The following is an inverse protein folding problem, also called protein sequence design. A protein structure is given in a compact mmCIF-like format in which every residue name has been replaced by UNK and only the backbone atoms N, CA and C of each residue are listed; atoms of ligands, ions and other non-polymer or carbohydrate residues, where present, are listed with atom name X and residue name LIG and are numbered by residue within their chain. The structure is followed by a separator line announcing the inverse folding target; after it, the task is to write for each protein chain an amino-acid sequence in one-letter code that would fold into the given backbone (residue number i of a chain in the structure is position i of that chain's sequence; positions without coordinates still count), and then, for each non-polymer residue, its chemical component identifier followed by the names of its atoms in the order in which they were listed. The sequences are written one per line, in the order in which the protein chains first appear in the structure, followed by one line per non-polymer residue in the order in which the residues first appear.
data_IF_967646763957
#
_entry.id   IF_967646763957
#
_cell.length_a   1.000
_cell.length_b   1.000
_cell.length_c   1.000
_cell.angle_alpha   90.00
_cell.angle_beta   90.00
_cell.angle_gamma   90.00
#
_symmetry.space_group_name_H-M   'P 1'
#
loop_
_entity.id
_entity.type
_entity.pdbx_description
1 polymer ?
#
# COMPACT_ATOMS: atom_id res chain seq x y z
N UNK A 1 -16.85 12.62 -14.06
CA UNK A 1 -16.48 12.59 -15.04
C UNK A 1 -15.96 11.01 -15.24
N UNK A 2 -16.47 10.12 -16.13
CA UNK A 2 -15.85 8.78 -16.65
C UNK A 2 -14.57 8.83 -16.86
N UNK A 3 -13.11 8.32 -16.17
CA UNK A 3 -12.05 8.34 -16.61
C UNK A 3 -12.00 7.35 -17.43
N UNK A 4 -10.96 7.62 -18.34
CA UNK A 4 -10.80 6.70 -19.37
C UNK A 4 -9.32 5.59 -18.42
N UNK A 5 -9.40 4.06 -18.76
CA UNK A 5 -8.61 3.27 -18.30
C UNK A 5 -7.04 4.43 -18.66
N UNK A 6 -6.51 4.46 -19.52
CA UNK A 6 -5.13 5.64 -20.01
C UNK A 6 -5.24 6.44 -18.84
N UNK A 7 -6.22 7.40 -18.64
CA UNK A 7 -6.25 8.36 -17.79
C UNK A 7 -6.20 7.91 -16.35
N UNK A 8 -6.84 6.84 -15.68
CA UNK A 8 -6.75 6.26 -14.54
C UNK A 8 -5.04 5.45 -14.67
N UNK A 9 -4.20 5.76 -15.47
CA UNK A 9 -2.70 5.14 -15.47
C UNK A 9 -2.18 6.47 -14.90
N UNK A 10 -2.18 6.78 -16.01
CA UNK A 10 -1.36 8.09 -15.84
C UNK A 10 -1.29 8.88 -14.79
N UNK A 11 -3.06 8.89 -14.14
CA UNK A 11 -3.29 9.30 -12.94
C UNK A 11 -2.65 9.09 -11.56
N UNK A 12 -2.79 7.61 -11.32
CA UNK A 12 -2.26 6.69 -10.64
C UNK A 12 -0.49 6.65 -10.80
N UNK A 13 0.34 7.15 -11.87
CA UNK A 13 1.35 7.03 -12.63
C UNK A 13 2.03 8.41 -11.68
N UNK A 14 1.34 9.09 -12.07
CA UNK A 14 1.56 10.89 -11.67
C UNK A 14 1.52 10.87 -10.34
N UNK A 15 0.63 10.33 -9.47
CA UNK A 15 0.59 10.12 -7.59
C UNK A 15 1.88 9.12 -7.08
N UNK A 16 1.75 8.45 -7.55
CA UNK A 16 2.75 7.70 -7.14
C UNK A 16 4.16 8.75 -7.25
N UNK A 17 4.95 8.85 -8.66
CA UNK A 17 5.60 9.37 -8.70
C UNK A 17 6.44 10.98 -7.38
N UNK A 18 4.78 11.59 -7.50
CA UNK A 18 4.57 12.53 -6.50
C UNK A 18 4.92 11.91 -4.87
N UNK A 19 4.12 10.94 -4.53
CA UNK A 19 4.09 10.98 -3.01
C UNK A 19 4.68 10.12 -2.43
N UNK A 20 5.60 8.87 -3.71
CA UNK A 20 5.91 7.26 -3.14
C UNK A 20 7.01 7.25 -3.62
N UNK A 21 7.32 8.04 -4.30
CA UNK A 21 8.54 7.43 -4.83
C UNK A 21 10.18 8.64 -4.02
N UNK A 22 10.13 7.54 -3.35
CA UNK A 22 11.16 7.92 -2.01
C UNK A 22 11.93 6.97 -1.68
N UNK A 23 12.59 7.18 -0.54
CA UNK A 23 13.89 6.09 0.33
C UNK A 23 12.97 5.95 1.35
N UNK A 24 11.98 4.92 2.12
CA UNK A 24 11.05 4.72 2.98
C UNK A 24 12.03 3.96 4.01
N UNK A 25 12.09 3.68 5.20
CA UNK A 25 12.53 2.72 6.08
C UNK A 25 11.37 2.56 7.02
N UNK A 26 11.16 1.19 7.52
CA UNK A 26 10.02 1.22 8.29
C UNK A 26 10.25 0.01 9.14
N UNK A 27 8.70 -0.27 9.51
CA UNK A 27 8.24 -1.36 9.82
C UNK A 27 6.85 -2.36 9.43
N UNK A 28 7.23 -3.84 9.48
CA UNK A 28 5.99 -4.36 9.06
C UNK A 28 5.47 -5.41 10.25
N UNK A 29 4.48 -5.33 10.85
CA UNK A 29 4.28 -6.09 12.00
C UNK A 29 2.47 -6.25 11.39
N UNK A 30 2.62 -8.07 11.56
CA UNK A 30 1.54 -9.04 11.55
C UNK A 30 1.01 -8.96 12.37
N UNK A 31 -0.47 -9.18 12.39
CA UNK A 31 -1.55 -9.25 13.42
C UNK A 31 -2.25 -10.17 13.28
N UNK A 32 -2.63 -11.07 14.24
CA UNK A 32 -3.59 -12.17 13.96
C UNK A 32 -5.30 -11.25 14.20
N UNK A 33 -6.23 -12.04 13.89
CA UNK A 33 -7.56 -11.40 13.80
C UNK A 33 -7.94 -11.23 15.25
N UNK A 34 -7.18 -11.53 16.48
CA UNK A 34 -7.77 -10.88 17.70
C UNK A 34 -6.72 -9.53 18.16
N UNK A 35 -5.59 -9.41 17.11
CA UNK A 35 -4.77 -7.95 17.42
C UNK A 35 -3.59 -8.55 17.99
N UNK A 36 -3.32 -9.80 17.91
CA UNK A 36 -1.88 -10.20 18.82
C UNK A 36 -0.93 -10.41 17.82
N UNK A 37 0.52 -9.78 18.09
CA UNK A 37 1.50 -9.53 17.08
C UNK A 37 1.97 -10.77 16.52
N UNK A 38 1.81 -11.46 15.25
CA UNK A 38 2.34 -12.80 15.02
C UNK A 38 3.73 -12.95 14.47
N UNK A 39 4.53 -11.69 14.25
CA UNK A 39 5.55 -11.58 13.30
C UNK A 39 5.63 -9.66 13.23
N UNK A 40 7.23 -9.44 13.39
CA UNK A 40 7.34 -8.09 13.23
C UNK A 40 8.74 -8.14 12.60
N UNK A 41 9.26 -7.41 11.48
CA UNK A 41 10.17 -6.97 10.53
C UNK A 41 10.78 -6.05 10.38
N UNK A 42 11.71 -5.34 10.19
CA UNK A 42 12.07 -4.05 9.61
C UNK A 42 12.56 -3.85 8.53
N UNK A 43 12.79 -2.73 7.38
CA UNK A 43 12.96 -2.84 6.08
C UNK A 43 13.43 -1.38 5.68
N UNK A 44 13.57 -1.21 4.32
CA UNK A 44 13.95 -0.37 3.52
C UNK A 44 13.37 -0.50 2.12
N UNK A 45 12.96 0.39 1.12
CA UNK A 45 12.44 0.51 -0.20
C UNK A 45 12.91 1.51 -0.12
N UNK A 46 13.41 1.53 -1.70
CA UNK A 46 14.32 2.54 -2.01
C UNK A 46 13.81 2.40 -3.42
N UNK A 47 13.08 3.74 -3.98
CA UNK A 47 12.58 3.92 -5.16
C UNK A 47 13.22 4.64 -6.32
N UNK A 48 14.06 4.50 -7.52
CA UNK A 48 14.30 5.14 -8.74
C UNK A 48 13.91 5.50 -9.93
N UNK A 49 13.44 6.21 -10.15
CA UNK A 49 13.08 6.48 -11.36
C UNK A 49 13.79 6.72 -12.66
N UNK A 50 13.99 6.47 -13.71
CA UNK A 50 14.68 6.61 -15.24
C UNK A 50 14.52 7.97 -15.10
N UNK A 51 15.26 8.63 -16.38
CA UNK A 51 15.62 9.89 -16.64
C UNK A 51 14.33 10.60 -17.45
N UNK A 52 13.76 9.72 -18.37
CA UNK A 52 12.13 9.53 -18.83
C UNK A 52 11.15 9.41 -18.09
N UNK A 53 10.91 9.24 -16.75
CA UNK A 53 10.23 9.13 -15.95
C UNK A 53 9.05 7.71 -15.79
N UNK A 54 9.40 6.85 -17.31
CA UNK A 54 8.41 5.64 -17.80
C UNK A 54 8.74 4.61 -16.98
N UNK A 55 9.83 4.69 -15.57
CA UNK A 55 9.97 3.08 -15.41
C UNK A 55 10.56 3.33 -13.88
N UNK A 56 10.15 2.67 -12.81
CA UNK A 56 10.74 2.56 -11.61
C UNK A 56 11.34 1.53 -11.28
N UNK A 57 12.77 1.24 -10.55
CA UNK A 57 13.02 0.26 -10.16
C UNK A 57 13.12 0.78 -8.81
N UNK A 58 12.74 -0.25 -8.20
CA UNK A 58 11.88 -0.31 -6.25
C UNK A 58 13.22 -1.25 -6.01
N UNK A 59 13.93 -1.32 -4.86
CA UNK A 59 14.50 -2.29 -3.97
C UNK A 59 14.15 -2.55 -2.64
N UNK A 60 13.51 -3.24 -2.19
CA UNK A 60 13.30 -3.48 -0.80
C UNK A 60 14.09 -4.38 -0.18
N UNK A 61 14.72 -4.28 1.00
CA UNK A 61 15.77 -4.92 1.64
C UNK A 61 14.61 -5.09 2.98
N UNK A 62 14.62 -6.22 3.22
CA UNK A 62 13.95 -6.68 4.43
C UNK A 62 14.93 -7.10 5.70
N UNK A 63 14.77 -7.06 6.78
CA UNK A 63 15.69 -7.64 8.09
C UNK A 63 15.16 -8.13 9.52
N UNK A 64 14.95 -9.15 9.43
CA UNK A 64 14.56 -10.58 10.28
C UNK A 64 15.25 -10.34 11.48
N UNK A 65 14.08 -10.79 12.59
CA UNK A 65 14.77 -10.49 14.12
C UNK A 65 15.60 -11.55 13.81
N UNK A 66 15.67 -13.32 13.11
CA UNK A 66 16.72 -14.35 13.02
C UNK A 66 17.90 -14.03 12.68
N UNK A 67 18.09 -12.52 12.46
CA UNK A 67 19.26 -12.27 11.27
C UNK A 67 19.04 -12.46 9.79
N UNK A 68 18.07 -13.15 9.66
CA UNK A 68 18.07 -12.74 7.95
C UNK A 68 17.68 -11.67 7.09
N UNK A 69 18.30 -11.79 6.06
CA UNK A 69 18.39 -9.98 5.27
C UNK A 69 17.79 -10.66 3.99
N UNK A 70 16.41 -10.40 3.62
CA UNK A 70 16.03 -10.85 2.24
C UNK A 70 15.37 -9.47 1.34
N UNK A 71 16.34 -9.59 0.15
CA UNK A 71 16.23 -8.41 -1.10
C UNK A 71 15.46 -8.47 -2.23
N UNK A 72 14.63 -7.85 -2.35
CA UNK A 72 13.26 -8.12 -3.49
C UNK A 72 13.64 -6.66 -4.53
N UNK A 73 14.04 -7.08 -5.25
CA UNK A 73 13.71 -5.85 -6.68
C UNK A 73 12.57 -5.93 -7.67
N UNK A 74 11.85 -5.10 -7.64
CA UNK A 74 10.50 -4.53 -8.68
C UNK A 74 10.68 -3.76 -9.45
N UNK A 75 10.17 -4.19 -10.94
CA UNK A 75 10.21 -3.00 -11.80
C UNK A 75 8.83 -2.44 -12.62
N UNK A 76 8.30 -1.37 -12.10
CA UNK A 76 7.26 -0.80 -12.01
C UNK A 76 7.25 0.04 -13.55
N UNK A 77 5.85 0.06 -14.19
CA UNK A 77 5.91 0.72 -14.83
C UNK A 77 4.34 1.22 -14.95
N UNK A 78 3.76 2.57 -15.63
CA UNK A 78 2.49 2.74 -15.63
C UNK A 78 1.29 2.18 -15.54
N UNK A 79 1.55 0.60 -16.18
CA UNK A 79 0.78 -0.47 -15.90
C UNK A 79 0.84 -1.16 -14.95
N UNK A 80 1.87 -1.50 -14.14
CA UNK A 80 2.08 -1.94 -13.08
C UNK A 80 1.45 -1.45 -11.47
N UNK A 81 1.32 -0.49 -11.97
CA UNK A 81 0.42 0.63 -10.75
C UNK A 81 -0.70 0.42 -10.75
N UNK A 82 -1.55 -0.05 -11.71
CA UNK A 82 -2.98 -0.30 -11.58
C UNK A 82 -3.38 -1.98 -10.96
N UNK A 83 -2.45 -2.56 -11.48
CA UNK A 83 -2.04 -3.86 -10.89
C UNK A 83 -1.38 -3.95 -9.21
N UNK A 84 -1.25 -3.26 -8.50
CA UNK A 84 -0.39 -2.56 -7.38
C UNK A 84 1.02 -3.06 -7.33
N UNK A 85 1.70 -2.28 -7.94
CA UNK A 85 3.56 -2.91 -8.34
C UNK A 85 3.63 -4.24 -8.30
N UNK A 86 2.87 -5.01 -9.06
CA UNK A 86 3.39 -5.96 -9.98
C UNK A 86 2.59 -6.17 -11.39
N UNK A 87 4.36 -6.34 -11.85
CA UNK A 87 3.90 -6.17 -13.64
C UNK A 87 2.63 -7.83 -14.05
N UNK A 88 2.33 -8.50 -12.87
CA UNK A 88 1.96 -9.67 -13.18
C UNK A 88 1.36 -10.28 -11.65
N UNK A 89 -0.24 -10.04 -11.42
CA UNK A 89 -0.57 -10.52 -10.31
C UNK A 89 -1.48 -12.28 -10.87
N UNK A 90 -1.59 -13.07 -9.08
CA UNK A 90 -2.15 -13.61 -9.99
C UNK A 90 -3.62 -13.83 -10.18
N UNK A 91 -4.06 -13.11 -9.35
CA UNK A 91 -5.53 -12.45 -9.26
C UNK A 91 -5.51 -11.16 -9.42
N UNK A 92 -6.93 -10.68 -10.46
CA UNK A 92 -6.88 -9.58 -11.24
C UNK A 92 -7.10 -8.48 -10.00
N UNK A 93 -6.18 -7.26 -9.60
CA UNK A 93 -5.85 -6.71 -8.75
C UNK A 93 -6.56 -5.04 -9.31
N UNK A 94 -6.44 -4.45 -8.41
CA UNK A 94 -7.06 -2.61 -8.82
C UNK A 94 -6.22 -1.36 -7.63
N UNK A 95 -5.49 -0.45 -7.85
CA UNK A 95 -4.75 0.18 -7.35
C UNK A 95 -5.65 2.03 -7.68
N UNK A 96 -6.17 3.02 -6.58
CA UNK A 96 -6.38 3.59 -6.79
C UNK A 96 -5.34 4.71 -5.63
N UNK A 97 -4.98 6.10 -6.76
CA UNK A 97 -4.21 6.60 -5.78
C UNK A 97 -5.20 8.18 -5.63
N UNK A 98 -4.99 8.87 -4.43
CA UNK A 98 -5.83 10.30 -4.13
C UNK A 98 -4.97 11.06 -4.57
N UNK A 99 -5.03 12.70 -4.74
CA UNK A 99 -4.46 13.46 -4.95
C UNK A 99 -3.69 13.62 -3.66
N UNK A 100 -3.63 13.40 -2.74
CA UNK A 100 -2.99 13.80 -1.41
C UNK A 100 -2.33 12.68 -1.11
N UNK A 101 -1.78 11.72 -2.10
CA UNK A 101 -0.86 10.81 -1.39
C UNK A 101 -1.65 9.08 -0.85
N UNK A 102 -2.86 9.53 -0.06
CA UNK A 102 -3.59 8.04 0.15
C UNK A 102 -3.38 7.33 -0.90
N UNK A 103 -3.76 5.85 -0.96
CA UNK A 103 -3.86 5.00 -2.07
C UNK A 103 -4.85 4.13 -1.35
N UNK A 104 -5.26 3.18 -2.17
CA UNK A 104 -6.18 1.83 -2.00
C UNK A 104 -6.01 0.83 -3.09
N UNK A 105 -5.25 -0.34 -2.87
CA UNK A 105 -5.01 -1.37 -3.62
C UNK A 105 -6.61 -2.59 -2.87
N UNK A 106 -6.79 -3.32 -3.81
CA UNK A 106 -7.45 -4.52 -3.83
C UNK A 106 -7.46 -5.41 -5.17
N UNK A 107 -8.08 -6.96 -4.41
CA UNK A 107 -8.02 -7.29 -5.63
C UNK A 107 -9.54 -7.26 -6.28
N UNK A 108 -9.62 -7.62 -7.60
CA UNK A 108 -11.11 -7.01 -8.19
C UNK A 108 -12.11 -8.06 -8.40
N UNK A 109 -12.12 -9.13 -7.79
CA UNK A 109 -12.79 -10.02 -7.59
C UNK A 109 -12.80 -10.87 -6.32
N UNK A 110 -13.91 -11.10 -5.59
CA UNK A 110 -14.49 -12.43 -5.13
C UNK A 110 -14.87 -13.27 -5.69
N UNK A 111 -13.88 -14.27 -5.89
CA UNK A 111 -14.07 -15.06 -6.38
C UNK A 111 -14.02 -16.26 -5.11
N UNK A 112 -14.72 -17.22 -5.28
CA UNK A 112 -14.68 -18.65 -3.95
C UNK A 112 -13.32 -19.44 -4.33
N UNK A 113 -12.95 -20.22 -2.72
CA UNK A 113 -11.94 -20.35 -2.61
C UNK A 113 -10.70 -19.46 -3.26
N UNK A 114 -10.93 -18.28 -3.06
CA UNK A 114 -9.59 -17.43 -3.41
C UNK A 114 -9.64 -16.67 -2.18
N UNK A 115 -7.82 -16.31 -1.86
CA UNK A 115 -7.74 -15.12 -1.25
C UNK A 115 -8.43 -13.51 -1.41
N UNK A 116 -9.44 -12.95 -0.32
CA UNK A 116 -9.71 -11.58 -0.43
C UNK A 116 -8.67 -10.95 0.54
N UNK A 117 -8.28 -9.47 -0.48
CA UNK A 117 -6.73 -8.63 0.65
C UNK A 117 -7.36 -7.17 -0.19
N UNK A 118 -7.30 -6.40 0.84
CA UNK A 118 -7.38 -4.80 0.43
C UNK A 118 -6.02 -4.14 1.12
N UNK A 119 -5.29 -3.41 0.88
CA UNK A 119 -4.27 -2.27 1.09
C UNK A 119 -4.68 -0.81 1.31
N UNK A 120 -4.93 -0.37 2.39
CA UNK A 120 -5.47 1.19 2.27
C UNK A 120 -3.70 2.20 2.75
N UNK A 121 -3.42 3.15 2.03
CA UNK A 121 -2.41 3.64 2.06
C UNK A 121 -2.71 4.96 2.58
N UNK A 122 -1.83 5.19 3.57
CA UNK A 122 -2.26 6.40 4.41
C UNK A 122 -0.51 7.36 4.40
N UNK A 123 -1.08 8.76 3.95
CA UNK A 123 0.14 9.72 3.85
C UNK A 123 -0.20 10.67 5.07
N UNK A 124 1.19 11.18 5.60
CA UNK A 124 0.89 12.33 6.65
C UNK A 124 2.55 12.84 6.69
N UNK A 125 2.47 14.44 6.10
CA UNK A 125 3.77 14.48 5.66
C UNK A 125 4.88 13.62 5.12
N UNK A 126 6.02 13.08 5.84
CA UNK A 126 6.75 12.28 5.75
C UNK A 126 6.90 10.65 5.90
N UNK A 127 5.75 10.60 6.65
CA UNK A 127 5.32 8.95 6.79
C UNK A 127 4.12 8.53 6.25
N UNK A 128 4.67 7.75 5.62
CA UNK A 128 3.39 6.29 5.32
C UNK A 128 3.20 5.26 6.30
N UNK A 129 1.86 5.34 5.89
CA UNK A 129 1.46 4.06 6.86
C UNK A 129 0.08 3.45 5.82
N UNK A 130 0.55 1.97 5.57
CA UNK A 130 -0.25 1.16 5.03
C UNK A 130 -0.87 -0.02 6.07
N UNK A 131 -2.24 -0.33 5.96
CA UNK A 131 -3.22 -1.24 6.75
C UNK A 131 -3.81 -2.84 4.98
N UNK A 132 -3.17 -3.67 5.16
CA UNK A 132 -3.08 -4.84 4.64
C UNK A 132 -3.97 -5.89 5.18
N UNK A 133 -5.21 -5.30 4.53
CA UNK A 133 -6.59 -6.96 5.62
C UNK A 133 -6.68 -7.89 4.66
N UNK A 134 -6.68 -9.38 4.98
CA UNK A 134 -6.26 -10.09 4.47
C UNK A 134 -7.67 -11.37 5.19
N UNK A 135 -8.40 -11.96 3.88
CA UNK A 135 -9.26 -12.80 4.13
C UNK A 135 -9.20 -14.44 3.28
N UNK A 136 -9.40 -15.35 4.37
CA UNK A 136 -9.61 -16.49 3.60
C UNK A 136 -10.85 -16.59 2.57
N UNK A 137 -10.28 -17.86 1.78
CA UNK A 137 -11.74 -18.37 1.10
C UNK A 137 -13.47 -18.47 1.68
N UNK A 138 -13.65 -18.64 2.67
CA UNK A 138 -14.92 -18.55 3.85
C UNK A 138 -14.93 -17.23 4.11
N UNK A 139 -14.49 -16.35 3.76
CA UNK A 139 -14.39 -14.72 4.20
C UNK A 139 -14.01 -14.50 5.66
N UNK A 140 -13.40 -15.82 6.45
CA UNK A 140 -12.93 -15.20 7.74
C UNK A 140 -11.71 -14.55 7.55
N UNK A 141 -11.27 -13.26 8.68
CA UNK A 141 -10.47 -12.49 8.36
C UNK A 141 -9.33 -13.74 9.11
N UNK A 142 -8.01 -13.50 8.55
CA UNK A 142 -6.84 -14.38 8.69
C UNK A 142 -5.98 -13.59 9.33
N UNK A 143 -5.61 -12.58 8.86
CA UNK A 143 -4.45 -11.63 9.43
C UNK A 143 -4.64 -10.26 9.11
N UNK A 144 -3.82 -9.08 9.46
CA UNK A 144 -3.85 -7.21 9.09
C UNK A 144 -2.21 -7.30 8.56
N UNK A 145 -1.92 -6.36 8.01
CA UNK A 145 -0.29 -6.32 8.01
C UNK A 145 -0.30 -4.73 8.27
N UNK A 146 0.15 -4.25 9.43
CA UNK A 146 0.22 -2.61 9.56
C UNK A 146 2.25 -2.45 9.06
N UNK A 147 1.79 -1.68 7.80
CA UNK A 147 3.27 -1.39 7.18
C UNK A 147 3.27 -0.01 7.91
N UNK A 148 4.17 0.55 8.69
CA UNK A 148 4.71 1.60 8.47
C UNK A 148 6.09 2.21 8.13
N UNK A 149 6.33 3.27 7.71
CA UNK A 149 7.51 3.57 7.34
C UNK A 149 8.01 5.35 7.40
N UNK A 150 9.32 5.72 7.51
CA UNK A 150 9.53 7.10 7.65
C UNK A 150 10.18 7.65 5.70
N UNK A 151 10.19 8.82 5.58
CA UNK A 151 11.27 9.29 4.49
C UNK A 151 12.98 9.06 4.96
N UNK A 152 13.55 8.65 4.62
CA UNK A 152 14.53 8.25 4.82
C UNK A 152 15.61 9.50 5.02
N UNK A 153 15.34 10.53 3.73
CA UNK A 153 15.81 11.29 3.91
C UNK A 153 15.47 12.91 4.38
N UNK A 154 14.44 12.97 5.20
CA UNK A 154 13.48 13.98 6.05
C UNK A 154 12.76 12.58 7.17
N UNK A 155 13.40 12.39 7.90
CA UNK A 155 12.95 11.78 9.65
C UNK A 155 12.00 12.60 10.24
N UNK A 156 10.36 12.19 10.55
CA UNK A 156 10.07 12.34 11.26
C UNK A 156 9.73 12.25 12.80
N UNK A 157 10.11 13.52 13.38
CA UNK A 157 9.63 13.22 15.06
C UNK A 157 8.17 12.05 15.64
N UNK A 158 7.08 12.35 14.77
CA UNK A 158 6.29 11.22 15.54
C UNK A 158 6.22 9.72 14.71
N UNK A 159 7.78 8.99 14.55
CA UNK A 159 7.59 8.09 13.83
C UNK A 159 8.00 6.80 15.02
N UNK A 160 7.97 5.48 14.62
CA UNK A 160 8.18 4.80 15.95
C UNK A 160 8.15 3.29 15.25
N UNK A 161 9.07 2.49 15.81
CA UNK A 161 9.01 0.89 15.59
C UNK A 161 7.96 0.19 16.70
N UNK A 162 7.67 1.17 17.68
CA UNK A 162 7.24 0.43 18.45
C UNK A 162 5.39 -0.46 17.90
N UNK A 163 5.36 -1.53 18.27
CA UNK A 163 4.55 -2.31 17.54
C UNK A 163 2.58 -2.25 18.10
N UNK A 164 3.01 -1.74 19.51
CA UNK A 164 1.98 -1.74 20.69
C UNK A 164 1.35 -0.15 20.46
N UNK A 165 0.63 -0.28 19.32
CA UNK A 165 -0.15 1.53 19.54
C UNK A 165 -1.36 1.39 20.01
N UNK A 166 -1.36 1.47 21.34
CA UNK A 166 -3.26 1.60 21.37
C UNK A 166 -3.33 3.14 21.42
N UNK A 167 -4.14 3.95 20.46
CA UNK A 167 -4.25 5.30 20.47
C UNK A 167 -5.00 5.69 21.59
N UNK A 168 -3.92 6.18 22.60
CA UNK A 168 -4.79 7.04 23.80
C UNK A 168 -6.29 7.98 23.63
N UNK A 169 -6.54 7.88 22.58
CA UNK A 169 -7.57 8.90 21.86
C UNK A 169 -8.79 8.43 22.42
N UNK A 170 -9.50 8.98 22.77
CA UNK A 170 -11.32 8.27 22.78
C UNK A 170 -11.60 8.89 21.74
N UNK A 171 -12.27 8.27 20.29
CA UNK A 171 -12.27 8.33 19.18
C UNK A 171 -14.01 8.55 19.19
N UNK A 172 -14.58 8.86 20.08
CA UNK A 172 -15.96 8.40 20.53
C UNK A 172 -16.96 9.82 20.42
N UNK A 173 -16.21 10.75 20.61
CA UNK A 173 -17.00 12.42 20.54
C UNK A 173 -16.42 13.34 19.45
N UNK A 174 -17.70 13.42 18.85
CA UNK A 174 -17.87 14.79 18.11
C UNK A 174 -16.77 15.25 16.79
N UNK A 175 -16.25 14.05 16.52
CA UNK A 175 -15.56 14.59 15.33
C UNK A 175 -16.09 14.83 13.96
N UNK A 176 -16.08 16.08 13.57
CA UNK A 176 -16.52 16.62 12.19
C UNK A 176 -15.12 16.42 11.32
N UNK A 177 -15.84 15.85 9.79
CA UNK A 177 -14.89 15.66 8.83
C UNK A 177 -15.80 15.89 7.40
N UNK A 178 -14.72 15.96 6.50
CA UNK A 178 -15.06 15.99 4.87
C UNK A 178 -14.98 14.15 4.41
N UNK A 179 -15.66 13.62 3.75
CA UNK A 179 -15.38 12.37 2.81
C UNK A 179 -15.69 12.42 1.39
N UNK A 180 -14.39 12.45 1.08
CA UNK A 180 -14.70 12.01 -0.33
C UNK A 180 -14.23 10.65 -1.44
N UNK A 181 -15.82 10.64 -1.74
CA UNK A 181 -16.31 9.39 -2.49
C UNK A 181 -15.82 9.08 -3.74
N UNK A 182 -15.11 8.73 -4.49
CA UNK A 182 -14.56 8.12 -6.03
C UNK A 182 -14.91 6.99 -6.37
N UNK A 183 -15.83 7.18 -7.17
CA UNK A 183 -16.25 6.02 -8.44
C UNK A 183 -15.72 5.76 -9.46
N UNK A 184 -15.17 4.69 -9.37
CA UNK A 184 -14.41 4.40 -10.87
C UNK A 184 -15.55 3.53 -11.74
N UNK A 185 -15.75 4.58 -12.72
CA UNK A 185 -16.63 4.24 -14.35
C UNK A 185 -16.49 2.82 -14.33
N UNK A 186 -17.11 2.04 -15.54
CA UNK A 186 -17.19 0.86 -15.74
C UNK A 186 -15.88 1.05 -16.59
N UNK A 187 -14.57 0.35 -15.97
CA UNK A 187 -13.73 0.03 -16.91
C UNK A 187 -13.87 -0.89 -17.96
N UNK A 188 -13.47 -0.64 -19.12
CA UNK A 188 -14.73 -1.87 -20.35
C UNK A 188 -13.92 -2.76 -19.89
N UNK A 189 -13.94 -4.03 -20.37
CA UNK A 189 -13.35 -5.53 -20.29
C UNK A 189 -12.33 -5.69 -21.13
N UNK A 190 -11.85 -5.21 -20.94
CA UNK A 190 -10.33 -5.64 -21.88
C UNK A 190 -9.88 -7.13 -21.01
N UNK A 191 -9.88 -7.97 -22.13
CA UNK A 191 -9.97 -9.15 -22.04
C UNK A 191 -8.25 -9.40 -21.57
N UNK A 192 -7.84 -10.20 -20.91
CA UNK A 192 -6.51 -10.94 -20.66
C UNK A 192 -6.19 -11.41 -21.21
#
# INVERSE_FOLDING_TARGET
MNQTFEQLKQHNWTNFMTHHLRNWYGSWTIYSPEGEVMESFVGSRCSISDAEQTHITQTNVYMYDNGTEEEKVFHNTPNSLINGLADKTAQASFMYMFDQGSAIWTVNRFEPEELFAVEFWFRYQELRHSLLVMYNSDGELTKTVSVREEDLQKPCDHWTLNPELIPDRDILNGEEGLAITSRLGQIGRGKV
#
